data_IF_881772651245
#
_entry.id   IF_881772651245
#
_cell.length_a   1.000
_cell.length_b   1.000
_cell.length_c   1.000
_cell.angle_alpha   90.00
_cell.angle_beta   90.00
_cell.angle_gamma   90.00
#
_symmetry.space_group_name_H-M   'P 1'
#
loop_
_entity.id
_entity.type
_entity.pdbx_description
1 polymer ?
#
# COMPACT_ATOMS: atom_id res chain seq x y z
N UNK A 1 18.61 16.11 -1.11
CA UNK A 1 17.03 15.67 -0.93
C UNK A 1 16.75 14.07 -0.72
N UNK A 2 16.70 13.48 0.79
CA UNK A 2 16.64 12.07 0.72
C UNK A 2 14.98 11.72 0.10
N UNK A 3 15.12 11.47 -0.81
CA UNK A 3 14.12 10.64 -1.70
C UNK A 3 13.96 8.74 -0.55
N UNK A 4 12.54 8.80 -1.37
CA UNK A 4 12.03 6.81 -0.82
C UNK A 4 11.81 6.69 -2.20
N UNK A 5 12.05 5.63 -2.68
CA UNK A 5 11.87 4.78 -3.68
C UNK A 5 11.29 3.79 -3.70
N UNK A 6 9.96 3.07 -4.07
CA UNK A 6 9.14 2.26 -3.51
C UNK A 6 9.38 1.41 -4.85
N UNK A 7 9.81 0.42 -5.15
CA UNK A 7 9.24 -0.85 -6.12
C UNK A 7 7.89 -2.42 -5.75
N UNK A 8 7.79 -2.14 -6.95
CA UNK A 8 6.33 -3.23 -7.24
C UNK A 8 6.47 -3.84 -8.30
N UNK A 9 6.20 -5.15 -8.21
CA UNK A 9 5.54 -5.73 -9.66
C UNK A 9 4.41 -4.40 -10.14
N UNK A 10 3.81 -4.10 -11.16
CA UNK A 10 3.35 -3.45 -12.15
C UNK A 10 2.23 -4.41 -12.77
N UNK A 11 1.56 -5.39 -11.36
CA UNK A 11 0.56 -6.72 -12.28
C UNK A 11 -1.09 -6.12 -11.73
N UNK A 12 -1.03 -5.31 -10.56
CA UNK A 12 -2.48 -5.32 -9.57
C UNK A 12 -2.07 -3.26 -9.93
N UNK A 13 -3.28 -2.51 -10.47
CA UNK A 13 -3.48 -1.77 -10.42
C UNK A 13 -4.10 -1.19 -9.18
N UNK A 14 -4.60 -1.88 -8.81
CA UNK A 14 -5.48 -1.76 -7.07
C UNK A 14 -4.51 -1.64 -6.01
N UNK A 15 -3.65 -2.35 -5.69
CA UNK A 15 -1.67 -1.71 -5.29
C UNK A 15 -1.34 -0.57 -5.21
N UNK A 16 -1.12 -0.19 -6.66
CA UNK A 16 -1.22 1.07 -7.19
C UNK A 16 -1.57 2.27 -6.73
N UNK A 17 -3.14 2.33 -7.17
CA UNK A 17 -4.29 3.13 -6.74
C UNK A 17 -4.19 3.14 -5.06
N UNK A 18 -4.25 2.46 -4.74
CA UNK A 18 -4.31 2.89 -3.09
C UNK A 18 -3.35 3.09 -2.31
N UNK A 19 -1.93 3.21 -2.94
CA UNK A 19 -0.55 3.58 -2.51
C UNK A 19 -0.75 5.11 -2.84
N UNK A 20 -1.16 5.93 -3.94
CA UNK A 20 -1.45 6.54 -4.34
C UNK A 20 -2.09 7.42 -3.45
N UNK A 21 -3.39 6.82 -3.95
CA UNK A 21 -4.63 7.50 -2.89
C UNK A 21 -4.04 7.64 -1.34
N UNK A 22 -3.03 7.04 -0.70
CA UNK A 22 -2.63 6.85 0.96
C UNK A 22 -1.46 8.47 0.87
N UNK A 23 -0.64 8.25 -0.02
CA UNK A 23 0.40 9.70 -0.73
C UNK A 23 -0.55 10.85 -0.90
N UNK A 24 -1.90 10.99 -1.77
CA UNK A 24 -2.28 11.94 -2.00
C UNK A 24 -2.67 12.86 -0.55
N UNK A 25 -3.55 11.56 0.27
CA UNK A 25 -3.69 11.83 1.86
C UNK A 25 -3.33 12.84 2.37
N UNK A 26 -1.93 11.97 2.91
CA UNK A 26 -0.65 12.99 2.99
C UNK A 26 -0.28 14.72 2.51
N UNK A 27 -0.61 14.50 1.51
CA UNK A 27 -0.89 15.73 1.19
C UNK A 27 -1.69 16.69 1.03
N UNK A 28 -3.18 16.43 1.58
CA UNK A 28 -4.32 16.71 2.37
C UNK A 28 -3.98 17.32 3.83
N UNK A 29 -3.44 16.38 4.09
CA UNK A 29 -2.97 16.91 5.75
C UNK A 29 -1.97 17.58 5.84
N UNK A 30 -1.36 18.40 4.74
CA UNK A 30 -0.54 19.42 4.90
C UNK A 30 1.30 19.26 4.70
N UNK A 31 1.29 17.87 4.16
CA UNK A 31 3.19 17.11 3.97
C UNK A 31 2.90 17.31 2.62
N UNK A 32 3.89 18.00 2.32
CA UNK A 32 4.28 18.55 1.19
C UNK A 32 4.87 17.10 0.48
N UNK A 33 4.61 16.67 -0.19
CA UNK A 33 5.25 14.85 -0.91
C UNK A 33 5.03 15.58 -2.23
N UNK A 34 6.05 15.12 -3.08
CA UNK A 34 6.03 15.06 -4.42
C UNK A 34 6.32 13.76 -4.50
N UNK A 35 6.04 13.10 -5.87
CA UNK A 35 5.87 11.75 -6.12
C UNK A 35 6.09 11.66 -7.40
N UNK A 36 7.34 10.83 -8.46
CA UNK A 36 6.79 10.33 -10.06
C UNK A 36 7.29 8.63 -10.16
N UNK A 37 6.13 8.41 -10.93
CA UNK A 37 6.14 7.02 -11.27
C UNK A 37 7.06 6.71 -12.94
N UNK A 38 7.94 5.37 -12.61
CA UNK A 38 8.92 5.59 -13.39
C UNK A 38 8.10 3.73 -13.61
N UNK A 39 7.64 3.19 -15.20
CA UNK A 39 7.26 1.72 -14.80
C UNK A 39 8.54 1.57 -16.10
N UNK A 40 9.12 0.13 -15.98
CA UNK A 40 10.42 -0.28 -16.34
C UNK A 40 9.92 -2.08 -16.46
N UNK A 41 9.96 -2.62 -17.79
CA UNK A 41 9.23 -3.40 -18.18
C UNK A 41 7.91 -4.16 -16.98
N UNK A 42 7.56 -5.08 -15.91
CA UNK A 42 6.78 -5.67 -15.33
C UNK A 42 7.04 -5.31 -13.83
N UNK A 43 8.03 -4.19 -13.79
CA UNK A 43 8.33 -3.15 -12.00
C UNK A 43 7.29 -1.74 -12.69
N UNK A 44 7.41 -1.32 -11.38
CA UNK A 44 6.69 0.43 -11.10
C UNK A 44 7.65 0.68 -10.15
N UNK A 45 7.82 1.60 -10.34
CA UNK A 45 9.03 2.22 -9.53
C UNK A 45 8.10 4.02 -9.13
N UNK A 46 8.08 4.04 -7.44
CA UNK A 46 7.54 5.27 -7.11
C UNK A 46 8.76 5.93 -6.63
N UNK A 47 8.92 7.06 -7.29
CA UNK A 47 9.92 7.73 -6.05
C UNK A 47 9.21 9.12 -5.57
N UNK A 48 9.06 8.75 -4.31
CA UNK A 48 8.89 9.86 -3.50
C UNK A 48 9.62 11.05 -2.69
N UNK A 49 9.53 12.12 -2.48
CA UNK A 49 9.98 13.20 -1.64
C UNK A 49 9.40 14.15 -1.14
N UNK A 50 9.57 14.82 -0.17
CA UNK A 50 9.27 15.62 0.57
C UNK A 50 9.54 16.96 0.11
N UNK A 51 8.98 17.77 -0.28
CA UNK A 51 9.60 19.21 -1.03
C UNK A 51 9.10 20.73 -0.62
N UNK A 52 9.50 19.85 1.34
CA UNK A 52 9.11 21.48 2.50
C UNK A 52 10.78 22.15 1.87
N UNK A 53 10.30 23.61 1.81
CA UNK A 53 11.51 24.23 1.88
C UNK A 53 12.26 24.70 3.09
N UNK A 54 11.96 24.69 4.20
CA UNK A 54 12.03 24.70 5.57
C UNK A 54 12.67 23.40 6.16
N UNK A 55 13.92 23.41 6.60
CA UNK A 55 14.58 22.40 6.94
C UNK A 55 14.18 21.47 8.05
N UNK A 56 13.66 22.45 8.97
CA UNK A 56 12.92 21.85 10.10
C UNK A 56 11.97 21.62 10.13
N UNK A 57 11.53 21.98 9.31
CA UNK A 57 9.75 21.23 9.11
C UNK A 57 10.15 20.03 8.09
N UNK A 58 11.09 20.08 7.11
CA UNK A 58 11.22 19.05 6.19
C UNK A 58 11.87 17.52 6.61
N UNK A 59 13.04 17.89 7.73
CA UNK A 59 12.95 16.94 8.55
C UNK A 59 12.21 16.30 9.62
N UNK A 60 11.04 17.04 10.18
CA UNK A 60 10.19 16.56 10.95
C UNK A 60 9.18 15.71 10.07
N UNK A 61 8.05 16.11 8.85
CA UNK A 61 7.59 15.98 7.69
C UNK A 61 8.56 14.60 6.93
N UNK A 62 10.01 14.54 6.98
CA UNK A 62 10.55 13.52 6.19
C UNK A 62 10.24 12.22 7.42
N UNK A 63 10.60 12.69 8.56
CA UNK A 63 9.87 10.95 9.53
C UNK A 63 9.03 10.42 9.39
N UNK A 64 7.84 11.48 9.50
CA UNK A 64 6.13 11.35 9.71
C UNK A 64 5.85 10.35 8.11
N UNK A 65 6.42 10.61 7.30
CA UNK A 65 6.22 9.94 5.91
C UNK A 65 6.79 9.16 5.72
N UNK A 66 8.33 8.63 6.73
CA UNK A 66 8.66 7.39 6.28
C UNK A 66 7.99 6.57 7.21
N UNK A 67 7.18 6.81 8.33
CA UNK A 67 6.21 6.17 9.44
C UNK A 67 4.73 5.69 8.63
N UNK A 68 4.59 6.45 8.08
CA UNK A 68 3.24 6.81 6.89
C UNK A 68 3.55 5.79 6.11
N UNK A 69 4.41 5.96 5.24
CA UNK A 69 4.93 4.67 4.05
C UNK A 69 5.03 3.54 4.75
N UNK A 70 5.87 3.21 6.09
CA UNK A 70 5.80 2.16 6.07
C UNK A 70 4.55 1.23 6.88
N UNK A 71 3.25 1.80 7.59
CA UNK A 71 2.00 1.55 7.84
C UNK A 71 1.45 1.02 6.26
N UNK A 72 1.43 2.01 5.80
CA UNK A 72 0.74 1.84 4.33
C UNK A 72 0.96 0.20 3.45
N UNK A 73 2.61 0.48 3.73
CA UNK A 73 2.83 -0.95 2.72
C UNK A 73 2.64 -2.13 3.72
N UNK A 74 3.07 -2.32 4.73
CA UNK A 74 2.68 -2.89 5.94
C UNK A 74 0.93 -3.58 5.45
N UNK A 75 -0.12 -2.50 5.88
CA UNK A 75 -1.30 -2.98 5.57
C UNK A 75 -1.35 -3.25 3.99
N UNK A 76 -0.96 -3.02 3.15
CA UNK A 76 -1.13 -3.31 1.37
C UNK A 76 -0.46 -4.89 1.42
N UNK A 77 0.47 -5.21 2.45
CA UNK A 77 1.05 -6.57 2.21
C UNK A 77 0.33 -7.93 3.50
N UNK A 78 -0.24 -6.89 4.25
CA UNK A 78 -1.04 -8.16 5.02
C UNK A 78 -1.72 -8.28 4.71
N UNK A 79 -2.74 -7.49 4.10
CA UNK A 79 -4.00 -7.42 3.40
C UNK A 79 -4.02 -8.83 2.66
N UNK A 80 -3.36 -9.28 1.72
CA UNK A 80 -3.09 -10.59 0.88
C UNK A 80 -2.54 -11.23 1.78
N UNK A 81 -1.44 -11.50 2.56
CA UNK A 81 -1.14 -12.42 3.35
C UNK A 81 -2.27 -12.94 4.38
N UNK A 82 -3.42 -12.08 4.87
CA UNK A 82 -4.20 -12.52 5.24
C UNK A 82 -5.46 -13.13 4.46
N UNK A 83 -5.64 -12.81 3.45
CA UNK A 83 -6.71 -13.16 2.35
C UNK A 83 -6.32 -14.56 2.44
N UNK A 84 -4.99 -15.06 1.83
CA UNK A 84 -4.32 -15.91 1.20
C UNK A 84 -4.03 -16.93 2.86
N UNK A 85 -4.03 -16.84 3.57
CA UNK A 85 -4.24 -17.30 5.28
C UNK A 85 -5.85 -18.24 5.37
N UNK A 86 -6.77 -17.08 5.07
CA UNK A 86 -8.35 -17.66 5.00
C UNK A 86 -8.29 -18.38 4.30
N UNK A 87 -8.27 -18.53 2.76
CA UNK A 87 -8.52 -19.11 2.18
C UNK A 87 -8.13 -20.87 2.75
N UNK A 88 -6.74 -20.84 2.98
CA UNK A 88 -6.15 -21.94 3.50
C UNK A 88 -7.31 -22.35 4.24
N UNK A 89 -7.61 -21.77 5.33
CA UNK A 89 -8.07 -22.22 6.39
C UNK A 89 -9.34 -22.98 6.14
N UNK A 90 -9.88 -22.25 5.27
CA UNK A 90 -11.44 -22.61 4.80
C UNK A 90 -12.00 -23.53 4.28
N UNK A 91 -10.55 -23.78 3.11
CA UNK A 91 -10.02 -25.22 2.28
C UNK A 91 -9.53 -26.41 3.05
N UNK A 92 -9.10 -26.25 4.09
CA UNK A 92 -8.69 -26.97 5.23
C UNK A 92 -9.76 -27.59 6.36
N UNK A 93 -10.17 -26.79 7.12
CA UNK A 93 -10.96 -26.23 8.07
C UNK A 93 -12.77 -27.00 7.65
N UNK A 94 -12.75 -26.42 6.28
CA UNK A 94 -14.71 -26.18 6.40
C UNK A 94 -14.77 -26.87 4.75
N UNK A 95 -14.20 -28.14 4.57
CA UNK A 95 -14.56 -28.87 3.03
C UNK A 95 -15.56 -28.65 2.60
N UNK A 96 -16.91 -28.92 3.46
CA UNK A 96 -18.07 -28.88 3.22
C UNK A 96 -19.11 -27.25 2.60
N UNK A 97 -18.07 -26.38 2.77
CA UNK A 97 -18.32 -24.90 2.21
C UNK A 97 -18.36 -24.71 1.05
N UNK A 98 -19.59 -24.92 0.06
CA UNK A 98 -19.74 -24.55 -1.39
C UNK A 98 -18.14 -23.32 -1.69
N UNK A 99 -17.52 -23.19 -3.06
CA UNK A 99 -16.92 -22.08 -3.26
C UNK A 99 -17.82 -21.36 -3.59
N UNK A 100 -18.58 -20.70 -3.51
CA UNK A 100 -19.47 -19.60 -3.45
C UNK A 100 -19.76 -18.67 -1.92
N UNK A 101 -20.10 -19.81 -1.24
CA UNK A 101 -20.05 -19.77 0.69
C UNK A 101 -18.42 -19.16 1.14
N UNK A 102 -17.72 -19.83 0.29
CA UNK A 102 -16.47 -19.50 0.42
C UNK A 102 -15.75 -18.14 0.04
N UNK A 103 -15.95 -17.63 -1.36
CA UNK A 103 -16.51 -16.49 -1.91
C UNK A 103 -17.15 -15.45 -0.84
N UNK A 104 -18.27 -15.84 -0.86
CA UNK A 104 -19.13 -14.92 0.25
C UNK A 104 -18.29 -14.86 1.83
N UNK A 105 -17.86 -15.59 2.31
CA UNK A 105 -17.32 -15.38 3.82
C UNK A 105 -16.21 -14.86 3.82
N UNK A 106 -15.01 -14.63 2.70
CA UNK A 106 -14.21 -13.48 2.27
C UNK A 106 -14.44 -12.50 2.11
N UNK A 107 -15.22 -12.55 1.28
CA UNK A 107 -15.83 -10.91 0.65
C UNK A 107 -16.14 -10.18 2.29
N UNK A 108 -16.94 -10.81 2.50
CA UNK A 108 -17.78 -9.76 4.25
C UNK A 108 -16.29 -10.03 4.91
N UNK A 109 -15.50 -10.23 5.19
CA UNK A 109 -14.01 -10.44 6.03
C UNK A 109 -13.34 -8.79 6.16
N UNK A 110 -13.18 -7.88 4.36
CA UNK A 110 -12.38 -7.40 4.26
C UNK A 110 -13.12 -6.24 3.65
N UNK A 111 -14.61 -6.33 3.58
CA UNK A 111 -15.36 -5.22 3.43
C UNK A 111 -15.57 -4.24 4.62
#
# INVERSE_FOLDING_TARGET
MSGITISALNIDPEVRGNLLKEIDFLKREGIKVEYNEKVDGKYLFLDCAVSETDEVIRVSHEKIFRYYLASIITDLLMNEIAKEMMNRIIKTKYHYLSKEDIRQVVENAYL
#
